data_IF_849435856091
#
_entry.id   IF_849435856091
#
_cell.length_a   1.000
_cell.length_b   1.000
_cell.length_c   1.000
_cell.angle_alpha   90.00
_cell.angle_beta   90.00
_cell.angle_gamma   90.00
#
_symmetry.space_group_name_H-M   'P 1'
#
loop_
_entity.id
_entity.type
_entity.pdbx_description
1 polymer ?
#
# COMPACT_ATOMS: atom_id res chain seq x y z
N UNK A 1 17.06 1.35 -9.13
CA UNK A 1 15.44 1.11 -8.40
C UNK A 1 15.54 1.26 -7.13
N UNK A 2 15.03 2.13 -6.82
CA UNK A 2 14.68 2.78 -5.24
C UNK A 2 14.14 1.33 -4.24
N UNK A 3 15.04 1.30 -3.20
CA UNK A 3 14.50 0.32 -2.28
C UNK A 3 13.03 1.06 -1.89
N UNK A 4 12.25 -0.08 -1.65
CA UNK A 4 10.60 0.02 -1.98
C UNK A 4 10.17 0.84 -0.34
N UNK A 5 11.31 0.39 0.41
CA UNK A 5 10.88 1.31 1.71
C UNK A 5 11.06 3.05 1.14
N UNK A 6 11.00 3.46 0.68
CA UNK A 6 11.28 4.62 0.14
C UNK A 6 9.75 5.22 -0.77
N UNK A 7 9.57 4.06 -1.17
CA UNK A 7 8.46 4.79 -2.08
C UNK A 7 6.95 4.36 -2.00
N UNK A 8 6.34 3.23 -0.79
CA UNK A 8 5.59 2.44 -0.67
C UNK A 8 5.54 2.70 0.73
N UNK A 9 5.22 3.33 1.92
CA UNK A 9 5.33 3.27 3.10
C UNK A 9 3.89 2.51 3.73
N UNK A 10 3.54 1.47 4.81
CA UNK A 10 2.66 0.94 5.20
C UNK A 10 2.62 0.45 6.49
N UNK A 11 1.68 1.05 7.23
CA UNK A 11 1.22 1.13 8.52
C UNK A 11 -0.08 0.81 8.89
N UNK A 12 -0.35 -1.01 9.23
CA UNK A 12 -1.30 -1.69 9.81
C UNK A 12 -1.63 -1.60 11.26
N UNK A 13 -2.61 -1.40 11.91
CA UNK A 13 -3.18 -1.37 13.35
C UNK A 13 -4.44 -2.46 12.87
N UNK A 14 -4.50 -2.98 14.40
CA UNK A 14 -5.46 -3.65 14.68
C UNK A 14 -6.25 -2.92 15.61
N UNK A 15 -7.55 -2.46 14.87
CA UNK A 15 -8.82 -1.70 15.49
C UNK A 15 -9.68 -2.68 16.00
N UNK A 16 -9.73 -3.41 17.46
CA UNK A 16 -11.04 -3.94 17.91
C UNK A 16 -10.70 -5.54 17.02
N UNK A 17 -11.63 -5.70 16.37
CA UNK A 17 -11.77 -6.71 15.51
C UNK A 17 -11.31 -6.53 14.12
N UNK A 18 -10.80 -5.21 13.45
CA UNK A 18 -11.01 -5.02 12.13
C UNK A 18 -8.78 -4.38 12.13
N UNK A 19 -8.63 -4.84 10.83
CA UNK A 19 -6.97 -4.45 10.24
C UNK A 19 -7.09 -2.74 9.75
N UNK A 20 -6.97 -1.81 10.46
CA UNK A 20 -6.98 -0.59 9.51
C UNK A 20 -5.48 -0.50 8.79
N UNK A 21 -5.50 -0.34 7.66
CA UNK A 21 -4.34 0.07 7.06
C UNK A 21 -4.27 1.29 6.09
N UNK A 22 -2.55 2.16 6.12
CA UNK A 22 -2.49 3.70 6.22
C UNK A 22 -1.21 3.19 5.14
N UNK A 23 -1.31 4.17 3.70
CA UNK A 23 -0.05 4.07 3.05
C UNK A 23 0.34 5.59 3.21
N UNK A 24 1.61 5.73 2.92
CA UNK A 24 2.38 7.07 2.80
C UNK A 24 2.95 6.82 1.67
N UNK A 25 3.27 7.83 0.25
CA UNK A 25 3.27 7.14 -1.20
C UNK A 25 4.84 8.50 -1.21
N UNK A 26 5.36 7.81 -1.87
CA UNK A 26 6.73 9.29 -2.40
C UNK A 26 6.81 8.46 -3.88
N UNK A 27 7.42 10.03 -4.56
CA UNK A 27 7.19 9.35 -6.02
C UNK A 27 8.28 10.47 -6.16
N UNK A 28 9.21 10.24 -7.17
CA UNK A 28 10.87 10.76 -7.81
C UNK A 28 10.26 11.98 -8.94
N UNK A 29 10.89 12.61 -8.66
CA UNK A 29 10.54 13.71 -8.69
C UNK A 29 11.84 15.23 -9.29
N UNK A 30 12.38 15.16 -10.78
CA UNK A 30 11.43 14.53 -11.85
C UNK A 30 12.31 12.98 -12.28
N UNK A 31 11.30 12.27 -12.61
CA UNK A 31 11.53 11.30 -12.97
C UNK A 31 12.91 10.30 -13.40
N UNK A 32 13.54 9.34 -12.41
CA UNK A 32 14.80 9.14 -12.91
C UNK A 32 15.51 9.70 -12.20
N UNK A 33 15.73 11.13 -11.27
CA UNK A 33 16.31 12.17 -10.54
C UNK A 33 17.12 11.76 -9.19
N UNK A 34 16.20 10.48 -8.92
CA UNK A 34 16.69 10.13 -7.75
C UNK A 34 16.40 11.00 -6.53
N UNK A 35 15.84 12.08 -6.51
CA UNK A 35 14.91 13.03 -5.58
C UNK A 35 13.84 12.79 -5.46
N UNK A 36 13.21 12.25 -4.16
CA UNK A 36 12.44 11.74 -3.52
C UNK A 36 11.06 13.23 -3.03
N UNK A 37 10.05 13.06 -3.59
CA UNK A 37 9.09 13.59 -2.55
C UNK A 37 8.16 13.27 -2.11
N UNK A 38 7.22 13.64 -1.01
CA UNK A 38 6.21 12.88 -0.87
C UNK A 38 5.07 13.22 -2.17
N UNK A 39 3.99 12.19 -2.78
CA UNK A 39 2.83 12.12 -3.75
C UNK A 39 1.98 13.53 -3.32
N UNK A 40 1.82 13.87 -4.20
CA UNK A 40 0.44 15.34 -3.68
C UNK A 40 -1.14 14.66 -3.89
N UNK A 41 -1.71 15.43 -4.01
CA UNK A 41 -3.11 14.80 -4.61
C UNK A 41 -3.51 14.70 -5.69
N UNK A 42 -4.17 13.06 -5.79
CA UNK A 42 -4.33 12.54 -7.21
C UNK A 42 -3.21 12.39 -8.12
N UNK A 43 -2.01 12.47 -7.69
CA UNK A 43 -0.77 11.82 -8.30
C UNK A 43 -0.83 9.89 -8.24
N UNK A 44 -0.73 9.64 -7.08
CA UNK A 44 -0.73 7.94 -6.92
C UNK A 44 -2.28 7.45 -6.87
N UNK A 45 -2.34 6.36 -7.36
CA UNK A 45 -3.59 5.89 -7.27
C UNK A 45 -3.22 4.32 -6.48
N UNK A 46 -3.98 4.24 -5.22
CA UNK A 46 -3.50 3.06 -4.42
C UNK A 46 -4.62 2.42 -4.32
N UNK A 47 -4.27 1.10 -4.55
CA UNK A 47 -5.58 -0.02 -4.37
C UNK A 47 -4.48 -0.97 -2.88
N UNK A 48 -5.75 -1.48 -2.55
CA UNK A 48 -5.97 -2.72 -1.56
C UNK A 48 -6.70 -4.09 -1.88
N UNK A 49 -5.94 -5.15 -1.82
CA UNK A 49 -6.29 -6.16 -2.22
C UNK A 49 -6.23 -6.99 -1.31
N UNK A 50 -7.06 -7.54 -0.89
CA UNK A 50 -7.54 -9.15 0.25
C UNK A 50 -6.72 -10.61 -0.92
N UNK A 51 -5.77 -10.79 -0.25
CA UNK A 51 -5.51 -12.00 -1.02
C UNK A 51 -6.13 -12.92 -0.13
N UNK A 52 -6.41 -13.03 1.30
CA UNK A 52 -6.61 -14.40 1.42
C UNK A 52 -6.31 -15.75 2.02
N UNK A 53 -6.89 -16.71 1.91
CA UNK A 53 -5.89 -17.92 1.53
C UNK A 53 -5.29 -18.26 0.57
N UNK A 54 -4.30 -19.30 0.15
CA UNK A 54 -3.87 -19.97 -0.99
C UNK A 54 -4.68 -20.24 -1.89
N UNK A 55 -5.99 -20.48 -1.49
CA UNK A 55 -6.92 -21.11 -2.66
C UNK A 55 -8.04 -19.67 -2.77
N UNK A 56 -7.74 -19.46 -2.36
CA UNK A 56 -9.15 -17.91 -2.17
C UNK A 56 -8.63 -17.03 -3.71
N UNK A 57 -9.48 -16.54 -4.29
CA UNK A 57 -9.43 -15.58 -5.77
C UNK A 57 -8.97 -13.97 -5.16
N UNK A 58 -7.85 -13.18 -4.92
CA UNK A 58 -7.35 -12.10 -4.26
C UNK A 58 -8.37 -11.30 -5.57
N UNK A 59 -9.04 -10.58 -4.09
CA UNK A 59 -10.59 -9.66 -4.78
C UNK A 59 -10.06 -7.87 -4.13
N UNK A 60 -10.26 -6.72 -5.16
CA UNK A 60 -9.68 -5.23 -4.52
C UNK A 60 -11.23 -5.31 -3.64
N UNK A 61 -10.22 -4.79 -2.19
CA UNK A 61 -11.23 -3.96 -1.58
C UNK A 61 -11.52 -2.57 -2.15
N UNK A 62 -10.61 -1.96 -1.95
CA UNK A 62 -10.59 -0.34 -1.96
C UNK A 62 -9.55 0.25 -3.01
N UNK A 63 -10.15 1.30 -3.53
CA UNK A 63 -8.70 2.19 -4.48
C UNK A 63 -9.30 3.40 -4.25
N UNK A 64 -8.26 4.42 -3.32
CA UNK A 64 -7.96 5.59 -3.43
C UNK A 64 -6.90 6.46 -4.03
N UNK A 65 -7.52 7.37 -4.07
CA UNK A 65 -5.73 8.34 -4.50
C UNK A 65 -5.68 9.14 -3.26
N UNK A 66 -3.93 9.39 -3.50
CA UNK A 66 -3.48 10.54 -2.79
C UNK A 66 -3.73 11.27 -2.03
N UNK A 67 -3.80 11.70 -0.81
CA UNK A 67 -4.09 12.98 -0.74
C UNK A 67 -3.26 14.26 -0.91
N UNK A 68 -3.79 15.86 -0.40
CA UNK A 68 -2.79 16.27 -0.80
C UNK A 68 -1.32 16.04 0.49
N UNK A 69 -1.18 15.21 1.43
CA UNK A 69 -0.32 15.17 2.41
C UNK A 69 0.66 13.61 1.52
N UNK A 70 0.21 12.97 0.68
CA UNK A 70 0.68 12.11 0.21
C UNK A 70 0.33 10.46 0.79
N UNK A 71 -0.64 10.54 1.50
CA UNK A 71 -1.13 9.65 2.00
C UNK A 71 -2.71 9.08 1.96
N UNK A 72 -3.07 8.02 1.68
CA UNK A 72 -3.87 6.84 1.80
C UNK A 72 -4.43 6.00 3.05
N UNK A 73 -5.41 6.16 3.81
CA UNK A 73 -6.36 5.77 4.11
C UNK A 73 -7.25 4.17 4.23
N UNK A 74 -6.90 2.98 4.29
CA UNK A 74 -8.00 1.87 4.16
C UNK A 74 -8.82 1.71 5.42
N UNK A 75 -10.15 1.61 5.21
CA UNK A 75 -11.21 1.36 6.14
C UNK A 75 -11.00 -0.23 6.21
N UNK A 76 -11.02 -0.52 7.87
CA UNK A 76 -10.27 -1.80 8.34
C UNK A 76 -11.58 -2.89 7.69
N UNK A 77 -10.79 -4.12 7.23
CA UNK A 77 -11.06 -5.45 7.09
C UNK A 77 -11.24 -6.34 8.47
N UNK A 78 -12.57 -7.10 8.68
CA UNK A 78 -12.74 -8.17 9.61
C UNK A 78 -12.15 -9.07 9.36
N UNK A 79 -11.44 -9.13 8.01
CA UNK A 79 -10.58 -10.69 7.59
C UNK A 79 -9.26 -10.80 7.94
N UNK A 80 -9.03 -11.63 8.96
CA UNK A 80 -8.04 -12.19 8.95
C UNK A 80 -7.01 -12.70 7.83
N UNK A 81 -5.79 -12.43 7.11
CA UNK A 81 -5.87 -12.71 6.20
C UNK A 81 -4.47 -11.92 5.69
N UNK A 82 -3.82 -12.29 4.53
CA UNK A 82 -2.96 -11.46 3.47
C UNK A 82 -3.38 -10.72 2.78
N UNK A 83 -2.72 -9.83 2.22
CA UNK A 83 -3.06 -8.28 1.72
C UNK A 83 -1.96 -7.87 0.95
N UNK A 84 -2.36 -7.26 -0.25
CA UNK A 84 -1.68 -6.20 -1.01
C UNK A 84 -1.99 -4.91 -1.11
N UNK A 85 -1.19 -3.93 -0.98
CA UNK A 85 -1.08 -2.77 -1.12
C UNK A 85 -0.31 -2.19 -2.91
N UNK A 86 -0.73 -2.12 -3.43
CA UNK A 86 -0.28 -1.58 -4.82
C UNK A 86 -0.29 0.03 -5.15
N UNK A 87 1.02 0.62 -5.24
CA UNK A 87 0.33 2.16 -5.62
C UNK A 87 0.91 2.29 -6.99
N UNK A 88 0.20 3.25 -7.77
CA UNK A 88 0.80 3.37 -9.28
C UNK A 88 0.60 5.07 -9.64
N UNK A 89 1.99 5.08 -9.30
CA UNK A 89 2.00 6.53 -10.28
C UNK A 89 1.70 7.00 -11.51
N UNK A 90 0.33 7.81 -11.57
CA UNK A 90 -0.09 8.18 -12.86
C UNK A 90 0.70 8.99 -14.16
N UNK A 91 1.55 9.63 -13.79
CA UNK A 91 2.17 10.08 -14.54
C UNK A 91 3.29 9.53 -15.47
N UNK A 92 4.22 8.83 -14.42
CA UNK A 92 5.14 7.93 -14.90
C UNK A 92 4.91 6.53 -15.36
N UNK A 93 3.90 5.62 -14.47
CA UNK A 93 3.15 4.73 -14.40
C UNK A 93 3.71 3.55 -13.73
N UNK A 94 4.80 4.29 -13.01
CA UNK A 94 5.60 3.06 -11.65
C UNK A 94 4.83 2.50 -10.75
N UNK A 95 4.95 1.39 -10.75
CA UNK A 95 4.31 0.67 -9.63
C UNK A 95 5.44 -0.14 -8.79
N UNK A 96 4.41 -0.04 -7.92
CA UNK A 96 4.93 -0.38 -6.31
C UNK A 96 4.23 -1.63 -5.26
N UNK A 97 4.56 -2.26 -5.08
CA UNK A 97 3.29 -3.15 -4.38
C UNK A 97 4.36 -4.09 -3.42
N UNK A 98 3.72 -3.81 -2.07
CA UNK A 98 3.59 -4.58 -0.51
C UNK A 98 2.60 -5.62 -0.41
N UNK A 99 3.31 -7.13 0.15
CA UNK A 99 2.20 -7.70 0.86
C UNK A 99 2.68 -7.42 2.50
N UNK A 100 1.47 -7.88 2.96
CA UNK A 100 1.14 -7.85 4.47
C UNK A 100 0.69 -8.83 4.68
N UNK A 101 1.40 -9.53 5.84
CA UNK A 101 0.71 -10.45 6.37
C UNK A 101 0.13 -10.37 7.52
N UNK A 102 -1.30 -10.81 7.94
CA UNK A 102 -1.10 -10.10 9.28
C UNK A 102 -2.05 -11.22 10.57
N UNK A 103 -1.02 -11.04 11.85
CA UNK A 103 -1.23 -12.17 12.36
C UNK A 103 -2.33 -12.28 13.48
N UNK A 104 -2.68 -13.88 13.91
CA UNK A 104 -3.96 -13.49 14.90
C UNK A 104 -3.81 -12.45 16.11
N UNK A 105 -2.09 -12.34 16.40
CA UNK A 105 -2.07 -12.10 17.54
C UNK A 105 -1.80 -10.31 17.33
N UNK A 106 -2.12 -10.15 16.78
CA UNK A 106 -2.39 -8.39 16.27
C UNK A 106 -0.64 -8.05 15.77
N UNK A 107 -0.23 -8.79 15.24
CA UNK A 107 1.47 -8.00 14.75
C UNK A 107 0.97 -8.44 13.27
N UNK A 108 1.87 -7.73 12.09
CA UNK A 108 1.84 -8.21 11.16
C UNK A 108 3.63 -7.88 10.21
N UNK A 109 3.37 -8.81 9.50
CA UNK A 109 4.89 -8.84 8.62
C UNK A 109 4.64 -7.87 7.06
N UNK A 110 5.54 -7.05 6.42
CA UNK A 110 5.47 -6.23 5.41
C UNK A 110 6.63 -7.23 4.43
N UNK A 111 6.06 -7.47 3.42
CA UNK A 111 7.08 -7.90 2.67
C UNK A 111 7.22 -6.82 1.16
N UNK A 112 8.18 -6.69 0.28
CA UNK A 112 8.26 -5.84 -0.69
C UNK A 112 7.52 -6.85 -2.12
N UNK A 113 7.08 -6.95 -2.53
CA UNK A 113 7.12 -7.59 -3.45
C UNK A 113 7.40 -7.07 -5.08
N UNK A 114 8.60 -6.87 -5.63
CA UNK A 114 8.85 -6.08 -6.74
C UNK A 114 8.93 -6.90 -8.13
N UNK A 115 8.09 -5.89 -8.76
CA UNK A 115 7.35 -6.72 -10.07
C UNK A 115 8.49 -6.03 -10.60
#
# INVERSE_FOLDING_TARGET
MPLVDQALYVEGALVGAAWQFSGRVFVEDPAGSGAWRKATAGEVEVELKFLGEWWEIPHSMETLMTDASGNVSFAGSWQTGNYTMEARHLQSGDKYKVRIDCHEDGTYDVTVEIE
#
